data_IF_009941628543
#
_entry.id   IF_009941628543
#
_cell.length_a   1.000
_cell.length_b   1.000
_cell.length_c   1.000
_cell.angle_alpha   90.00
_cell.angle_beta   90.00
_cell.angle_gamma   90.00
#
_symmetry.space_group_name_H-M   'P 1'
#
loop_
_entity.id
_entity.type
_entity.pdbx_description
1 polymer ?
#
# COMPACT_ATOMS: atom_id res chain seq x y z
N UNK A 1 -40.90 -19.51 11.37
CA UNK A 1 -39.20 -19.29 11.00
C UNK A 1 -39.06 -20.48 9.58
N UNK A 2 -39.04 -20.25 8.39
CA UNK A 2 -39.08 -21.45 7.43
C UNK A 2 -38.62 -20.10 5.91
N UNK A 3 -38.12 -19.10 5.96
CA UNK A 3 -38.00 -18.34 5.33
C UNK A 3 -36.84 -18.44 4.49
N UNK A 4 -35.49 -19.04 5.01
CA UNK A 4 -34.33 -18.64 5.20
C UNK A 4 -33.40 -19.79 4.48
N UNK A 5 -34.31 -21.03 4.43
CA UNK A 5 -33.75 -22.38 3.56
C UNK A 5 -33.82 -22.48 2.20
N UNK A 6 -35.49 -22.14 1.74
CA UNK A 6 -35.62 -22.38 0.39
C UNK A 6 -34.63 -21.95 -0.70
N UNK A 7 -33.82 -21.37 -0.88
CA UNK A 7 -33.04 -21.22 -1.47
C UNK A 7 -31.57 -21.70 -1.46
N UNK A 8 -31.28 -22.44 -0.23
CA UNK A 8 -30.25 -23.03 -0.15
C UNK A 8 -30.33 -24.63 -0.73
N UNK A 9 -31.72 -24.87 -0.40
CA UNK A 9 -31.91 -26.67 -0.79
C UNK A 9 -32.02 -26.94 -2.30
N UNK A 10 -32.14 -25.72 -3.58
CA UNK A 10 -31.88 -26.12 -5.04
C UNK A 10 -29.93 -26.03 -5.00
N UNK A 11 -29.21 -25.01 -4.25
CA UNK A 11 -27.76 -25.12 -4.27
C UNK A 11 -27.40 -26.31 -3.79
N UNK A 12 -27.59 -26.98 -3.11
CA UNK A 12 -27.28 -28.01 -2.14
C UNK A 12 -27.73 -29.34 -3.32
N UNK A 13 -28.61 -29.23 -4.15
CA UNK A 13 -28.77 -30.07 -5.03
C UNK A 13 -27.96 -29.83 -6.45
N UNK A 14 -27.64 -28.69 -6.38
CA UNK A 14 -26.96 -28.25 -7.51
C UNK A 14 -25.04 -29.02 -7.64
N UNK A 15 -24.84 -28.40 -5.87
CA UNK A 15 -23.60 -28.88 -5.48
C UNK A 15 -23.93 -30.68 -5.93
N UNK A 16 -24.52 -31.30 -5.09
CA UNK A 16 -24.40 -32.86 -4.90
C UNK A 16 -24.41 -33.79 -6.66
N UNK A 17 -25.20 -32.65 -7.27
CA UNK A 17 -25.32 -33.04 -8.83
C UNK A 17 -24.10 -32.86 -9.96
N UNK A 18 -23.00 -31.47 -9.38
CA UNK A 18 -21.73 -31.19 -10.25
C UNK A 18 -20.50 -32.17 -9.62
N UNK A 19 -21.39 -32.32 -8.41
CA UNK A 19 -20.31 -33.48 -7.52
C UNK A 19 -19.84 -35.30 -8.20
N UNK A 20 -20.80 -35.66 -8.12
CA UNK A 20 -21.44 -36.60 -9.23
C UNK A 20 -21.11 -36.70 -10.40
N UNK A 21 -21.36 -35.79 -11.20
CA UNK A 21 -21.01 -35.70 -12.25
C UNK A 21 -19.19 -35.45 -12.35
N UNK A 22 -18.31 -34.31 -11.51
CA UNK A 22 -16.91 -34.48 -11.75
C UNK A 22 -16.47 -35.74 -10.67
N UNK A 23 -17.32 -36.48 -10.56
CA UNK A 23 -16.11 -37.92 -9.53
C UNK A 23 -15.56 -38.28 -10.37
N UNK A 24 -15.80 -38.78 -12.12
CA UNK A 24 -14.72 -39.51 -12.48
C UNK A 24 -13.79 -38.51 -13.58
N UNK A 25 -13.81 -37.53 -13.10
CA UNK A 25 -12.83 -36.39 -13.57
C UNK A 25 -12.15 -35.76 -12.54
N UNK A 26 -12.27 -36.49 -11.13
CA UNK A 26 -11.01 -35.27 -10.33
C UNK A 26 -10.16 -36.04 -10.18
N UNK A 27 -9.19 -37.02 -10.57
CA UNK A 27 -8.09 -37.41 -10.89
C UNK A 27 -7.23 -36.28 -11.66
N UNK A 28 -8.40 -36.22 -13.22
CA UNK A 28 -7.78 -35.12 -14.19
C UNK A 28 -7.68 -33.61 -13.39
N UNK A 29 -8.82 -33.09 -12.55
CA UNK A 29 -8.92 -31.93 -12.12
C UNK A 29 -8.08 -31.67 -10.71
N UNK A 30 -7.49 -32.52 -9.99
CA UNK A 30 -6.93 -32.40 -8.89
C UNK A 30 -5.20 -32.99 -9.55
N UNK A 31 -5.08 -33.47 -10.58
CA UNK A 31 -3.46 -33.22 -11.34
C UNK A 31 -3.14 -31.65 -11.73
N UNK A 32 -4.52 -31.08 -12.50
CA UNK A 32 -4.27 -29.70 -13.00
C UNK A 32 -3.72 -28.74 -12.03
N UNK A 33 -4.24 -29.26 -10.91
CA UNK A 33 -4.44 -28.40 -9.58
C UNK A 33 -5.08 -27.41 -9.34
N UNK A 34 -5.99 -27.34 -10.27
CA UNK A 34 -7.35 -26.47 -10.44
C UNK A 34 -8.54 -27.49 -9.66
N UNK A 35 -9.78 -26.27 -8.79
CA UNK A 35 -10.89 -26.59 -8.38
C UNK A 35 -11.70 -26.74 -9.48
N UNK A 36 -12.85 -27.93 -8.78
CA UNK A 36 -14.24 -28.30 -10.12
C UNK A 36 -14.53 -27.08 -10.53
N UNK A 37 -15.09 -26.11 -9.75
CA UNK A 37 -15.53 -24.55 -10.16
C UNK A 37 -14.63 -23.99 -11.21
N UNK A 38 -13.34 -24.03 -11.32
CA UNK A 38 -12.74 -23.48 -12.38
C UNK A 38 -12.17 -24.40 -13.26
N UNK A 39 -12.29 -25.65 -13.53
CA UNK A 39 -12.32 -26.38 -14.27
C UNK A 39 -13.58 -26.55 -15.65
N UNK A 40 -14.52 -26.47 -14.75
CA UNK A 40 -15.92 -26.50 -15.58
C UNK A 40 -16.17 -24.73 -16.30
N UNK A 41 -15.39 -24.24 -15.71
CA UNK A 41 -15.66 -22.50 -15.91
C UNK A 41 -14.93 -22.16 -17.13
N UNK A 42 -13.14 -23.23 -17.07
CA UNK A 42 -12.40 -23.13 -18.43
C UNK A 42 -13.06 -23.81 -19.48
N UNK A 43 -13.77 -25.36 -19.12
CA UNK A 43 -14.62 -25.50 -20.25
C UNK A 43 -15.74 -25.05 -20.93
N UNK A 44 -16.14 -24.25 -20.68
CA UNK A 44 -17.73 -23.13 -20.48
C UNK A 44 -16.98 -22.73 -21.28
N UNK A 45 -16.14 -21.33 -21.04
CA UNK A 45 -15.28 -20.19 -21.87
C UNK A 45 -14.99 -20.61 -23.03
N UNK A 46 -14.06 -22.31 -22.87
CA UNK A 46 -13.69 -22.72 -24.12
C UNK A 46 -14.82 -23.19 -25.17
N UNK A 47 -15.38 -23.99 -24.70
CA UNK A 47 -16.90 -24.03 -25.32
C UNK A 47 -17.38 -22.53 -25.97
N UNK A 48 -17.62 -21.53 -25.77
CA UNK A 48 -18.35 -20.28 -25.91
C UNK A 48 -17.77 -20.37 -26.96
N UNK A 49 -16.29 -19.49 -26.82
CA UNK A 49 -15.24 -18.85 -28.14
C UNK A 49 -15.29 -20.12 -29.15
N UNK A 50 -15.05 -21.63 -28.90
CA UNK A 50 -15.28 -22.27 -30.06
C UNK A 50 -16.81 -21.69 -31.20
N UNK A 51 -17.77 -21.41 -30.06
CA UNK A 51 -18.68 -21.31 -30.46
C UNK A 51 -19.13 -19.93 -31.61
N UNK A 52 -18.35 -18.83 -30.55
CA UNK A 52 -19.09 -17.53 -30.75
C UNK A 52 -17.83 -16.69 -31.63
N UNK A 53 -16.76 -17.07 -31.74
CA UNK A 53 -15.44 -17.13 -32.37
C UNK A 53 -15.62 -17.15 -33.93
N UNK A 54 -15.37 -16.36 -34.94
CA UNK A 54 -15.35 -16.42 -36.03
C UNK A 54 -13.94 -17.66 -36.46
N UNK A 55 -14.66 -18.33 -37.76
CA UNK A 55 -13.94 -19.22 -38.64
C UNK A 55 -12.70 -19.15 -37.92
N UNK A 56 -12.00 -17.94 -38.54
CA UNK A 56 -10.43 -18.16 -38.69
C UNK A 56 -10.04 -18.49 -37.00
N UNK A 57 -10.06 -17.31 -36.49
CA UNK A 57 -9.60 -17.28 -34.72
C UNK A 57 -10.24 -18.61 -34.18
N UNK A 58 -11.32 -19.46 -34.51
CA UNK A 58 -11.39 -20.66 -34.25
C UNK A 58 -10.47 -21.65 -34.34
N UNK A 59 -9.80 -22.05 -35.57
CA UNK A 59 -8.85 -22.66 -36.09
C UNK A 59 -7.93 -22.72 -35.11
N UNK A 60 -7.36 -21.15 -35.15
CA UNK A 60 -6.51 -20.66 -34.10
C UNK A 60 -6.44 -21.56 -32.44
N UNK A 61 -7.59 -21.21 -32.35
CA UNK A 61 -7.97 -21.39 -30.97
C UNK A 61 -8.09 -22.99 -30.88
N UNK A 62 -8.69 -23.21 -31.84
CA UNK A 62 -8.49 -24.64 -31.70
C UNK A 62 -7.03 -25.54 -31.58
N UNK A 63 -5.73 -24.89 -32.33
CA UNK A 63 -4.37 -25.52 -32.50
C UNK A 63 -3.81 -25.40 -31.73
N UNK A 64 -4.22 -24.34 -30.94
CA UNK A 64 -3.69 -23.72 -28.94
C UNK A 64 -4.49 -24.70 -28.47
N UNK A 65 -5.30 -25.36 -27.73
CA UNK A 65 -5.78 -26.13 -27.46
C UNK A 65 -5.61 -27.32 -27.83
N UNK A 66 -5.28 -27.85 -29.28
CA UNK A 66 -4.96 -29.43 -29.22
C UNK A 66 -3.68 -29.27 -28.77
N UNK A 67 -2.55 -28.47 -28.94
CA UNK A 67 -1.40 -28.56 -28.19
C UNK A 67 -1.29 -28.62 -26.89
N UNK A 68 -2.06 -28.09 -26.01
CA UNK A 68 -2.46 -28.12 -24.30
C UNK A 68 -2.86 -29.67 -24.09
N UNK A 69 -3.67 -30.20 -25.19
CA UNK A 69 -4.30 -31.73 -24.91
C UNK A 69 -3.19 -32.73 -25.89
N UNK A 70 -1.82 -32.02 -25.71
CA UNK A 70 -0.53 -33.06 -26.50
C UNK A 70 -1.07 -33.62 -27.56
N UNK A 71 -2.16 -33.16 -28.34
CA UNK A 71 -2.53 -33.60 -29.94
C UNK A 71 -1.86 -32.58 -30.99
N UNK A 72 -1.02 -33.31 -31.22
CA UNK A 72 -0.21 -33.11 -32.87
C UNK A 72 -1.33 -32.80 -33.77
N UNK A 73 -1.81 -31.79 -34.45
CA UNK A 73 -2.82 -31.82 -35.52
C UNK A 73 -1.82 -31.68 -36.68
N UNK A 74 -0.55 -32.23 -36.58
CA UNK A 74 0.55 -32.26 -37.77
C UNK A 74 0.76 -34.06 -37.78
N UNK A 75 0.79 -34.48 -37.02
CA UNK A 75 1.58 -36.02 -37.30
C UNK A 75 -0.07 -37.41 -38.14
N UNK A 76 -0.91 -36.55 -38.46
CA UNK A 76 -1.70 -37.62 -39.62
C UNK A 76 -3.26 -37.67 -39.49
N UNK A 77 -3.56 -37.60 -41.09
CA UNK A 77 -4.95 -37.87 -41.48
C UNK A 77 -5.80 -36.76 -41.30
N UNK A 78 -5.40 -35.52 -40.64
CA UNK A 78 -6.05 -33.86 -41.26
C UNK A 78 -5.19 -33.62 -42.02
N UNK A 79 -4.93 -33.31 -43.20
CA UNK A 79 -4.56 -31.78 -44.04
C UNK A 79 -5.63 -31.59 -44.17
N UNK A 80 -6.46 -30.32 -43.16
CA UNK A 80 -6.57 -28.94 -43.77
C UNK A 80 -6.26 -29.11 -45.02
N UNK A 81 -6.99 -29.11 -45.90
CA UNK A 81 -6.35 -27.83 -47.21
C UNK A 81 -6.58 -26.85 -46.70
N UNK A 82 -5.03 -25.93 -46.11
CA UNK A 82 -4.52 -25.18 -46.31
C UNK A 82 -4.52 -24.08 -47.61
N UNK A 83 -5.74 -23.94 -48.00
CA UNK A 83 -6.26 -22.85 -48.64
C UNK A 83 -5.18 -21.84 -48.28
N UNK A 84 -4.66 -21.34 -49.74
CA UNK A 84 -3.70 -20.22 -49.57
C UNK A 84 -4.15 -19.36 -47.93
N UNK A 85 -3.28 -19.33 -46.73
CA UNK A 85 -3.44 -18.25 -45.89
C UNK A 85 -3.85 -17.05 -46.52
N UNK A 86 -5.15 -16.22 -46.49
CA UNK A 86 -5.79 -15.06 -47.12
C UNK A 86 -4.82 -13.88 -46.52
N UNK A 87 -3.82 -13.17 -47.67
CA UNK A 87 -2.76 -12.38 -47.17
C UNK A 87 -3.55 -11.23 -46.26
N UNK A 88 -4.81 -10.88 -46.18
CA UNK A 88 -5.50 -10.10 -45.35
C UNK A 88 -5.21 -10.32 -44.08
N UNK A 89 -5.29 -12.30 -43.32
CA UNK A 89 -5.51 -12.83 -42.28
C UNK A 89 -3.75 -12.57 -41.80
N UNK A 90 -3.01 -12.61 -42.77
CA UNK A 90 -1.73 -12.37 -42.18
C UNK A 90 -1.01 -11.23 -42.04
N UNK A 91 -2.20 -9.83 -42.37
CA UNK A 91 -1.77 -8.39 -41.92
C UNK A 91 -2.47 -8.64 -40.85
N UNK A 92 -3.43 -8.81 -40.43
CA UNK A 92 -4.87 -8.82 -39.62
C UNK A 92 -3.63 -9.46 -37.78
N UNK A 93 -2.66 -10.58 -38.32
CA UNK A 93 -1.99 -11.30 -37.13
C UNK A 93 -1.03 -10.35 -36.81
N UNK A 94 -0.24 -9.92 -37.75
CA UNK A 94 0.56 -8.81 -37.91
C UNK A 94 0.36 -7.41 -36.77
N UNK A 95 -1.24 -6.89 -36.97
CA UNK A 95 -1.63 -5.80 -36.08
C UNK A 95 -2.06 -6.08 -35.20
N UNK A 96 -2.32 -7.80 -34.28
CA UNK A 96 -2.88 -8.31 -33.37
C UNK A 96 -1.81 -8.17 -32.48
N UNK A 97 -0.28 -8.88 -33.64
CA UNK A 97 0.52 -8.89 -32.57
C UNK A 97 1.33 -7.30 -32.01
N UNK A 98 1.11 -6.07 -32.69
CA UNK A 98 1.51 -4.88 -32.60
C UNK A 98 0.40 -4.73 -31.33
N UNK A 99 -0.68 -4.84 -31.36
CA UNK A 99 -1.85 -4.17 -30.92
C UNK A 99 -1.58 -5.03 -29.26
N UNK A 100 -1.33 -6.48 -29.11
CA UNK A 100 -0.66 -7.02 -27.92
C UNK A 100 0.25 -6.64 -27.37
N UNK A 101 1.23 -6.14 -27.97
CA UNK A 101 2.59 -5.69 -27.89
C UNK A 101 2.37 -4.20 -26.86
N UNK A 102 1.36 -3.25 -27.66
CA UNK A 102 1.40 -2.41 -27.30
C UNK A 102 0.48 -2.28 -26.12
N UNK A 103 -0.31 -3.10 -25.69
CA UNK A 103 -1.89 -3.39 -24.47
C UNK A 103 -0.84 -3.87 -23.71
N UNK A 104 0.68 -5.12 -23.53
CA UNK A 104 1.56 -5.24 -22.39
C UNK A 104 2.50 -4.28 -22.11
N UNK A 105 2.49 -3.49 -23.19
CA UNK A 105 3.60 -2.55 -22.33
C UNK A 105 2.85 -1.39 -21.92
N UNK A 106 1.99 -0.77 -22.63
CA UNK A 106 0.92 -0.29 -21.50
C UNK A 106 0.33 -0.72 -19.98
N UNK A 107 -0.06 -2.08 -19.95
CA UNK A 107 -0.07 -2.65 -18.80
C UNK A 107 1.08 -2.42 -17.47
N UNK A 108 2.34 -2.98 -18.47
CA UNK A 108 3.68 -2.56 -17.71
C UNK A 108 3.96 -1.16 -16.99
N UNK A 109 3.59 -0.11 -17.82
CA UNK A 109 3.91 1.45 -17.59
C UNK A 109 2.84 2.06 -16.83
N UNK A 110 1.89 1.18 -16.76
CA UNK A 110 0.85 1.79 -15.74
C UNK A 110 1.31 0.84 -14.43
N UNK A 111 1.60 0.13 -14.02
CA UNK A 111 2.03 -0.79 -13.21
C UNK A 111 3.11 -0.17 -12.57
N UNK A 112 4.44 0.26 -13.05
CA UNK A 112 5.38 0.64 -13.40
C UNK A 112 5.31 2.23 -12.26
N UNK A 113 3.99 2.87 -13.10
CA UNK A 113 4.00 4.38 -12.29
C UNK A 113 2.88 4.25 -11.81
N UNK A 114 2.11 2.97 -11.06
CA UNK A 114 1.70 2.51 -10.13
C UNK A 114 2.67 2.56 -8.81
N UNK A 115 2.96 1.86 -9.35
CA UNK A 115 4.52 1.78 -8.54
C UNK A 115 5.39 2.89 -7.77
N UNK A 116 5.63 3.69 -8.74
CA UNK A 116 6.39 4.73 -8.60
C UNK A 116 5.37 5.71 -7.89
N UNK A 117 4.39 5.84 -8.15
CA UNK A 117 3.85 7.34 -7.44
C UNK A 117 3.64 6.87 -5.69
N UNK A 118 3.39 5.01 -5.95
CA UNK A 118 3.64 4.58 -4.01
C UNK A 118 4.81 4.81 -3.63
N UNK A 119 5.73 4.57 -4.52
CA UNK A 119 6.91 5.11 -3.81
C UNK A 119 7.26 6.07 -3.45
N UNK A 120 7.17 7.46 -4.31
CA UNK A 120 7.14 8.56 -4.19
C UNK A 120 6.35 8.64 -2.91
N UNK A 121 5.03 8.54 -2.78
CA UNK A 121 4.32 8.46 -1.66
C UNK A 121 4.85 7.76 -0.05
N UNK A 122 5.56 6.73 -0.37
CA UNK A 122 6.45 6.26 0.75
C UNK A 122 7.24 6.92 1.01
N UNK A 123 8.29 7.67 0.23
CA UNK A 123 9.34 8.53 0.62
C UNK A 123 8.92 9.53 0.86
N UNK A 124 7.93 9.98 0.32
CA UNK A 124 7.52 11.51 1.02
C UNK A 124 7.06 11.16 2.69
N UNK A 125 6.40 9.93 3.16
CA UNK A 125 6.12 9.98 4.26
C UNK A 125 7.33 9.14 4.85
N UNK A 126 7.87 8.88 4.60
CA UNK A 126 9.49 8.24 5.44
C UNK A 126 10.18 9.49 6.34
N UNK A 127 10.00 10.84 5.29
CA UNK A 127 10.90 12.04 5.83
C UNK A 127 9.82 12.34 6.85
N UNK A 128 8.28 12.06 6.82
CA UNK A 128 7.78 12.71 8.39
C UNK A 128 7.66 12.08 9.16
N UNK A 129 8.11 10.65 9.05
CA UNK A 129 7.99 10.02 10.04
C UNK A 129 9.20 9.43 10.43
N UNK A 130 9.58 10.17 11.87
CA UNK A 130 10.67 10.09 12.46
C UNK A 130 11.65 8.19 12.48
N UNK A 131 10.60 7.35 12.87
CA UNK A 131 10.92 5.98 13.32
C UNK A 131 10.26 4.92 11.74
N UNK A 132 10.12 5.68 10.83
CA UNK A 132 9.74 4.79 9.39
C UNK A 132 10.70 3.51 8.99
N UNK A 133 11.83 3.46 8.84
CA UNK A 133 12.43 3.04 8.78
C UNK A 133 12.70 1.40 9.92
N UNK A 134 12.55 1.36 11.38
CA UNK A 134 12.18 0.29 11.58
C UNK A 134 10.51 0.31 11.98
N UNK A 135 9.83 0.66 11.61
CA UNK A 135 8.26 0.50 11.06
C UNK A 135 8.02 -0.13 10.21
N UNK A 136 8.67 0.05 8.90
CA UNK A 136 8.28 0.11 7.19
C UNK A 136 8.21 -1.73 7.54
N UNK A 137 9.06 -2.75 7.66
CA UNK A 137 8.69 -4.36 7.77
C UNK A 137 6.77 -4.20 8.12
N UNK A 138 6.62 -4.22 9.27
CA UNK A 138 5.21 -4.16 10.42
C UNK A 138 4.15 -3.54 9.23
N UNK A 139 4.91 -2.25 9.23
CA UNK A 139 3.83 -1.71 7.78
C UNK A 139 3.35 -2.75 6.68
N UNK A 140 3.96 -3.23 6.29
CA UNK A 140 4.49 -4.17 4.70
C UNK A 140 3.47 -5.31 5.30
N UNK A 141 3.58 -5.54 6.37
CA UNK A 141 2.62 -6.70 6.72
C UNK A 141 1.18 -6.64 6.71
N UNK A 142 1.28 -5.45 7.45
CA UNK A 142 -0.14 -4.88 7.84
C UNK A 142 -1.00 -4.34 6.29
N UNK A 143 -0.63 -3.90 5.25
CA UNK A 143 -0.92 -3.58 3.70
C UNK A 143 -1.13 -4.92 3.62
N UNK A 144 -0.10 -5.97 2.80
CA UNK A 144 -0.38 -7.43 3.00
C UNK A 144 -1.36 -8.17 3.05
N UNK A 145 -1.93 -8.06 4.74
CA UNK A 145 -2.78 -8.48 5.25
C UNK A 145 -4.34 -7.87 5.54
N UNK A 146 -4.08 -6.73 4.42
CA UNK A 146 -5.04 -5.86 4.59
C UNK A 146 -6.03 -5.44 5.96
N UNK A 147 -5.41 -5.55 6.86
CA UNK A 147 -5.71 -5.03 7.87
C UNK A 147 -5.31 -3.56 8.14
N UNK A 148 -5.06 -2.72 6.80
CA UNK A 148 -4.53 -1.30 7.18
C UNK A 148 -4.79 -1.13 5.16
N UNK A 149 -5.83 -0.08 5.02
CA UNK A 149 -6.02 0.73 3.81
C UNK A 149 -5.06 1.82 3.85
N UNK A 150 -4.25 2.06 4.69
CA UNK A 150 -3.69 3.41 4.48
C UNK A 150 -2.19 3.42 5.25
N UNK A 151 -1.30 4.23 4.43
CA UNK A 151 0.00 4.11 4.75
C UNK A 151 -0.04 4.43 6.36
N UNK A 152 -0.47 6.06 6.54
CA UNK A 152 -0.80 6.54 7.96
C UNK A 152 -1.72 5.34 8.87
N UNK A 153 -1.87 4.81 8.84
CA UNK A 153 -2.71 3.47 9.66
C UNK A 153 -2.11 2.42 9.74
N UNK A 154 -1.17 2.06 8.95
CA UNK A 154 -0.23 0.70 8.71
C UNK A 154 0.91 1.52 9.88
N UNK A 155 1.30 2.66 9.53
CA UNK A 155 2.50 3.16 9.90
C UNK A 155 1.81 3.66 11.59
N UNK A 156 0.72 4.25 11.82
CA UNK A 156 0.36 4.02 13.78
C UNK A 156 -0.10 2.70 14.16
N UNK A 157 -0.20 1.70 13.26
CA UNK A 157 -0.66 0.27 13.92
C UNK A 157 0.83 -0.12 14.25
N UNK A 158 1.70 0.02 12.92
CA UNK A 158 2.88 -0.47 13.22
C UNK A 158 3.81 -0.34 14.47
N UNK A 159 3.53 0.82 15.07
CA UNK A 159 4.30 1.85 16.25
C UNK A 159 3.43 1.44 17.32
N UNK A 160 2.61 0.46 17.25
CA UNK A 160 1.54 -0.31 18.71
C UNK A 160 2.21 -1.37 18.79
N UNK A 161 2.69 -1.87 17.58
CA UNK A 161 3.02 -3.55 17.72
C UNK A 161 4.46 -3.61 18.07
N UNK A 162 5.22 -2.74 18.35
CA UNK A 162 6.58 -2.70 19.24
C UNK A 162 6.37 -2.10 19.99
N UNK A 163 6.78 -2.68 21.10
CA UNK A 163 6.75 -1.92 22.19
C UNK A 163 7.69 -1.17 22.64
N UNK A 164 9.09 -1.75 21.98
CA UNK A 164 10.30 -0.82 22.15
C UNK A 164 10.48 0.83 21.18
N UNK A 165 9.62 0.24 20.12
CA UNK A 165 9.51 1.42 18.94
C UNK A 165 8.77 2.83 19.85
N UNK A 166 7.44 1.92 20.27
CA UNK A 166 6.14 3.13 20.83
C UNK A 166 6.81 3.59 22.18
N UNK A 167 8.11 3.17 23.28
CA UNK A 167 8.71 3.85 24.17
C UNK A 167 9.67 4.99 23.27
N UNK A 168 9.82 4.76 22.64
CA UNK A 168 10.88 5.88 22.39
C UNK A 168 10.52 6.67 21.45
N UNK A 169 9.13 6.77 20.46
CA UNK A 169 8.02 7.74 19.82
C UNK A 169 7.71 8.55 21.04
N UNK A 170 7.80 7.66 21.99
CA UNK A 170 6.67 8.57 23.76
C UNK A 170 8.11 9.50 24.26
N UNK A 171 9.62 8.61 24.50
CA UNK A 171 10.09 9.56 25.18
C UNK A 171 10.75 10.80 24.29
N UNK A 172 10.56 10.48 22.81
CA UNK A 172 10.89 11.70 22.08
C UNK A 172 10.24 13.00 21.89
N UNK A 173 8.58 12.62 21.86
CA UNK A 173 7.46 13.58 22.24
C UNK A 173 7.19 13.82 23.55
N UNK A 174 8.09 13.59 24.24
CA UNK A 174 8.05 13.74 25.53
C UNK A 174 9.44 15.05 25.95
N UNK A 175 10.68 14.91 25.09
CA UNK A 175 11.78 15.70 25.27
C UNK A 175 11.45 16.64 24.31
N UNK A 176 10.40 16.73 23.00
CA UNK A 176 10.10 17.86 22.59
C UNK A 176 9.44 18.59 23.19
N UNK A 177 8.36 18.00 23.95
CA UNK A 177 6.97 18.80 24.77
C UNK A 177 7.77 19.67 25.69
N UNK A 178 8.94 18.69 26.53
CA UNK A 178 9.66 19.78 27.21
C UNK A 178 10.54 20.70 26.54
N UNK A 179 10.96 20.96 25.87
CA UNK A 179 12.00 21.35 25.13
C UNK A 179 11.47 22.66 24.37
N UNK A 180 9.98 22.74 24.20
CA UNK A 180 9.18 23.56 23.74
C UNK A 180 8.71 24.70 24.59
N UNK A 181 8.33 23.97 26.05
CA UNK A 181 7.65 24.63 27.38
C UNK A 181 8.91 25.31 28.00
N UNK A 182 10.08 25.32 28.20
CA UNK A 182 11.37 25.65 27.93
C UNK A 182 11.93 26.84 27.18
N UNK A 183 11.96 26.75 25.61
CA UNK A 183 11.51 27.59 25.07
C UNK A 183 10.83 28.54 24.82
N UNK A 184 9.41 28.41 25.57
CA UNK A 184 8.19 29.09 25.34
C UNK A 184 8.50 30.14 26.59
N UNK A 185 9.02 29.72 27.78
CA UNK A 185 9.71 29.67 29.19
C UNK A 185 10.44 31.11 29.20
N UNK A 186 11.59 30.85 27.96
CA UNK A 186 12.61 31.36 27.65
C UNK A 186 12.14 32.52 27.29
N UNK A 187 11.92 32.36 25.99
CA UNK A 187 11.07 33.81 24.95
C UNK A 187 10.50 34.52 26.18
N UNK A 188 9.74 33.80 27.11
CA UNK A 188 8.53 35.04 27.97
C UNK A 188 9.32 35.63 28.39
N UNK A 189 10.70 35.02 29.28
CA UNK A 189 11.36 36.04 30.08
C UNK A 189 12.44 36.88 29.74
N UNK A 190 12.87 36.55 28.12
CA UNK A 190 13.90 37.76 27.24
C UNK A 190 12.44 38.86 26.84
N UNK A 191 11.24 38.45 26.67
CA UNK A 191 10.34 39.81 26.08
C UNK A 191 9.92 40.60 27.84
N UNK A 192 9.92 40.14 28.82
CA UNK A 192 9.58 40.23 30.18
C UNK A 192 10.57 41.42 30.78
N UNK A 193 12.25 40.97 30.22
CA UNK A 193 13.22 41.73 30.38
C UNK A 193 13.56 43.04 29.50
N UNK A 194 12.99 42.89 28.47
CA UNK A 194 13.03 43.48 27.52
C UNK A 194 11.63 44.85 27.88
N UNK A 195 11.21 44.38 27.88
CA UNK A 195 10.01 45.60 28.29
C UNK A 195 10.53 46.48 29.59
N UNK A 196 11.13 45.34 30.62
CA UNK A 196 11.45 46.22 32.06
C UNK A 196 12.45 47.13 31.64
N UNK A 197 13.01 47.31 30.43
CA UNK A 197 14.37 47.99 29.99
C UNK A 197 14.03 49.09 29.51
N UNK A 198 12.48 48.79 28.98
CA UNK A 198 11.88 50.02 28.04
C UNK A 198 11.43 51.09 29.11
N UNK A 199 11.19 51.14 30.12
CA UNK A 199 10.33 52.04 30.71
C UNK A 199 11.43 52.87 31.29
N UNK A 200 12.79 52.31 31.32
CA UNK A 200 13.93 53.34 32.00
C UNK A 200 14.44 54.31 31.14
N UNK A 201 14.09 54.75 30.21
CA UNK A 201 14.45 56.06 29.28
C UNK A 201 13.35 56.75 28.80
N UNK A 202 12.26 57.38 29.83
CA UNK A 202 11.44 57.92 29.50
C UNK A 202 10.89 58.74 30.57
N UNK A 203 11.87 59.55 31.04
CA UNK A 203 11.75 60.44 32.43
C UNK A 203 12.88 61.22 32.65
N UNK A 204 12.83 62.75 31.88
CA UNK A 204 13.77 63.26 32.41
C UNK A 204 13.23 64.05 34.10
N UNK A 205 13.75 63.84 35.12
CA UNK A 205 13.65 64.80 35.89
C UNK A 205 12.34 64.04 37.24
N UNK A 206 12.84 63.34 38.06
CA UNK A 206 12.10 63.89 39.71
C UNK A 206 13.50 62.70 40.72
N UNK A 207 14.00 63.78 41.76
CA UNK A 207 14.78 62.72 42.89
C UNK A 207 13.71 62.24 43.70
N UNK A 208 14.29 60.83 44.18
CA UNK A 208 14.17 60.62 45.28
C UNK A 208 14.51 59.40 45.80
N UNK A 209 15.34 58.78 46.74
CA UNK A 209 15.59 57.61 47.97
C UNK A 209 15.49 56.24 47.37
N UNK A 210 16.31 55.34 47.41
CA UNK A 210 16.75 54.50 48.29
C UNK A 210 17.70 54.07 47.88
N UNK A 211 19.08 53.98 48.83
CA UNK A 211 20.42 53.39 48.46
C UNK A 211 20.25 51.74 49.60
N UNK A 212 19.01 51.54 50.23
CA UNK A 212 18.81 50.18 50.74
C UNK A 212 18.53 49.02 49.62
N UNK A 213 17.78 49.57 48.30
CA UNK A 213 17.74 48.15 47.54
C UNK A 213 18.88 48.35 46.75
N UNK A 214 19.87 48.64 46.48
CA UNK A 214 21.20 48.53 46.03
C UNK A 214 22.04 47.52 46.46
N UNK A 215 22.07 47.57 47.99
CA UNK A 215 22.78 46.38 48.94
C UNK A 215 22.46 45.16 48.93
N UNK A 216 21.17 44.71 48.72
CA UNK A 216 20.26 43.64 48.95
C UNK A 216 20.79 42.92 47.21
N UNK A 217 20.41 43.77 46.41
CA UNK A 217 20.97 43.43 44.71
C UNK A 217 22.48 43.19 44.91
N UNK A 218 23.55 43.74 45.71
CA UNK A 218 24.75 43.38 45.67
C UNK A 218 24.95 42.56 46.32
N UNK A 219 24.00 41.98 47.30
CA UNK A 219 24.25 40.42 48.39
C UNK A 219 23.89 39.22 47.44
N UNK A 220 22.69 39.33 46.64
CA UNK A 220 21.88 38.59 45.87
C UNK A 220 23.45 37.99 44.75
N UNK A 221 23.77 38.70 44.08
CA UNK A 221 25.08 38.90 42.59
C UNK A 221 25.94 37.95 43.93
N UNK A 222 26.80 38.41 44.95
CA UNK A 222 27.20 37.73 45.79
C UNK A 222 27.17 36.43 46.08
N UNK A 223 25.99 36.03 46.29
CA UNK A 223 25.39 34.54 46.68
C UNK A 223 25.35 33.84 45.82
N UNK A 224 24.90 34.08 44.59
CA UNK A 224 24.79 33.76 43.15
C UNK A 224 26.31 32.73 42.57
N UNK A 225 27.09 34.25 42.85
CA UNK A 225 28.52 33.85 42.13
C UNK A 225 29.20 32.32 43.20
N UNK A 226 28.85 32.68 44.20
CA UNK A 226 29.71 31.29 45.48
C UNK A 226 28.82 30.11 45.05
N UNK A 227 27.25 30.57 44.70
CA UNK A 227 26.55 29.09 44.56
C UNK A 227 26.99 28.35 43.06
N UNK A 228 27.37 29.20 42.26
CA UNK A 228 28.17 28.61 40.95
C UNK A 228 29.51 27.81 41.60
N UNK A 229 29.81 28.20 42.44
CA UNK A 229 31.41 27.43 42.55
C UNK A 229 31.33 26.48 43.75
N UNK A 230 30.04 25.51 43.84
CA UNK A 230 29.70 24.21 44.56
C UNK A 230 29.58 23.51 43.71
#
# INVERSE_FOLDING_TARGET
>A
MRAGIEPLIPKAKFADEIQKVAEPYMPIIQGLGIGVPQAVQGLMDADYKLRTLPADQKRAYLGQLASAYGINLNDGEYTPQAGPVDPMVFQLQNELNNVRSEVVGWKKQQEEAQQAALSAEVESFSKKAEFFEEARPFMIQLLNSGVSTTLEDAYNKALRLDDSLFERVQQSQQAQAEAAKRAAANQAAKAAKAAAVGIKSSTPGAQTATKAQDRRSMLLSQLDEVAERF
#
